data_IF_130366764561
#
_entry.id   IF_130366764561
#
_cell.length_a   1.000
_cell.length_b   1.000
_cell.length_c   1.000
_cell.angle_alpha   90.00
_cell.angle_beta   90.00
_cell.angle_gamma   90.00
#
_symmetry.space_group_name_H-M   'P 1'
#
loop_
_entity.id
_entity.type
_entity.pdbx_description
1 polymer ?
#
# COMPACT_ATOMS: atom_id res chain seq x y z
N UNK A 1 -20.71 11.00 -37.24
CA UNK A 1 -20.36 9.80 -36.99
C UNK A 1 -19.16 9.75 -35.73
N UNK A 2 -19.96 10.07 -34.47
CA UNK A 2 -18.53 10.09 -33.62
C UNK A 2 -18.69 9.12 -32.71
N UNK A 3 -17.40 8.26 -32.86
CA UNK A 3 -16.71 7.30 -32.16
C UNK A 3 -16.17 7.43 -30.73
N UNK A 4 -17.22 7.39 -29.92
CA UNK A 4 -17.22 7.36 -29.05
C UNK A 4 -15.79 5.80 -28.43
N UNK A 5 -15.06 6.70 -27.57
CA UNK A 5 -14.32 5.52 -27.73
C UNK A 5 -14.62 5.19 -26.29
N UNK A 6 -15.54 4.17 -26.03
CA UNK A 6 -16.21 3.28 -24.49
C UNK A 6 -14.60 2.68 -24.30
N UNK A 7 -13.62 2.60 -23.97
CA UNK A 7 -12.26 2.06 -22.96
C UNK A 7 -13.63 1.07 -21.70
N UNK A 8 -13.64 0.06 -21.93
CA UNK A 8 -14.21 -0.44 -20.63
C UNK A 8 -13.22 -0.37 -19.33
N UNK A 9 -13.38 0.15 -18.29
CA UNK A 9 -13.05 0.30 -17.33
C UNK A 9 -11.72 -1.35 -17.17
N UNK A 10 -12.38 -2.48 -17.49
CA UNK A 10 -12.12 -3.27 -17.54
C UNK A 10 -10.72 -3.55 -18.48
N UNK A 11 -10.51 -2.38 -19.37
CA UNK A 11 -9.24 -2.68 -20.10
C UNK A 11 -7.94 -1.71 -19.52
N UNK A 12 -8.00 -1.19 -18.72
CA UNK A 12 -7.49 -0.75 -18.08
C UNK A 12 -6.92 -1.11 -16.29
N UNK A 13 -7.59 -2.29 -16.49
CA UNK A 13 -6.49 -2.99 -15.32
C UNK A 13 -4.69 -3.65 -15.41
N UNK A 14 -3.94 -2.16 -14.42
CA UNK A 14 -2.69 -2.17 -14.94
C UNK A 14 -2.15 -3.47 -13.70
N UNK A 15 -1.21 -4.47 -14.43
CA UNK A 15 -0.75 -5.26 -13.50
C UNK A 15 0.05 -4.30 -12.29
N UNK A 16 -0.70 -4.51 -11.12
CA UNK A 16 -0.10 -3.17 -9.92
C UNK A 16 1.34 -4.24 -9.38
N UNK A 17 2.57 -3.61 -9.46
CA UNK A 17 3.39 -4.12 -8.85
C UNK A 17 2.91 -4.14 -6.97
N UNK A 18 3.45 -4.94 -6.37
CA UNK A 18 3.03 -5.17 -4.82
C UNK A 18 4.06 -5.56 -3.70
N UNK A 19 3.65 -4.75 -2.80
CA UNK A 19 5.10 -4.87 -1.44
C UNK A 19 4.30 -6.27 -0.69
N UNK A 20 5.55 -7.06 -0.48
CA UNK A 20 4.50 -8.01 1.23
C UNK A 20 5.08 -7.15 2.26
N UNK A 21 4.38 -7.16 3.38
CA UNK A 21 4.38 -7.16 4.64
C UNK A 21 5.60 -7.06 5.40
N UNK A 22 6.80 -8.31 5.03
CA UNK A 22 7.82 -8.25 5.19
C UNK A 22 9.51 -7.01 4.57
N UNK A 23 8.56 -7.14 3.35
CA UNK A 23 9.50 -5.89 2.79
C UNK A 23 10.10 -4.78 3.16
N UNK A 24 11.61 -4.43 3.30
CA UNK A 24 11.85 -3.23 3.98
C UNK A 24 11.90 -2.16 3.06
N UNK A 25 11.94 -0.70 3.60
CA UNK A 25 12.03 0.46 2.97
C UNK A 25 12.97 0.47 1.50
N UNK A 26 14.10 -0.45 2.30
CA UNK A 26 15.22 -0.31 1.32
C UNK A 26 14.41 -1.00 -0.06
N UNK A 27 14.24 -2.12 0.01
CA UNK A 27 13.40 -3.33 -0.85
C UNK A 27 12.18 -2.51 -1.89
N UNK A 28 11.78 -1.64 -0.96
CA UNK A 28 10.27 -0.60 -1.40
C UNK A 28 10.90 0.20 -2.26
N UNK A 29 11.93 1.42 -2.05
CA UNK A 29 12.08 2.41 -2.71
C UNK A 29 13.05 1.61 -4.21
N UNK A 30 13.73 0.17 -3.98
CA UNK A 30 14.10 0.21 -5.45
C UNK A 30 13.22 -0.34 -6.03
N UNK A 31 12.03 -1.10 -5.93
CA UNK A 31 11.07 -1.39 -6.64
C UNK A 31 10.42 -0.13 -7.28
N UNK A 32 10.16 0.85 -6.31
CA UNK A 32 9.62 2.13 -6.75
C UNK A 32 10.42 2.55 -8.07
N UNK A 33 11.77 3.09 -7.64
CA UNK A 33 12.90 3.50 -8.28
C UNK A 33 13.10 2.52 -9.83
N UNK A 34 12.77 1.34 -9.87
CA UNK A 34 13.05 0.35 -10.81
C UNK A 34 11.67 0.33 -11.78
N UNK A 35 10.59 0.30 -11.06
CA UNK A 35 9.39 0.97 -11.95
C UNK A 35 9.09 2.29 -12.02
N UNK A 36 9.60 2.91 -11.74
CA UNK A 36 9.16 4.31 -11.97
C UNK A 36 7.96 4.75 -11.22
N UNK A 37 7.42 4.16 -10.08
CA UNK A 37 6.12 4.48 -9.44
C UNK A 37 6.29 5.26 -8.27
N UNK A 38 5.48 5.41 -7.52
CA UNK A 38 5.61 6.62 -6.31
C UNK A 38 4.73 6.04 -5.34
N UNK A 39 3.96 5.23 -5.70
CA UNK A 39 2.70 4.24 -4.22
C UNK A 39 3.27 2.79 -5.09
N UNK A 40 2.79 2.11 -4.04
CA UNK A 40 3.10 0.61 -3.76
C UNK A 40 1.79 -0.10 -3.10
N UNK A 41 0.56 -0.62 -2.87
CA UNK A 41 0.07 -1.86 -1.97
C UNK A 41 1.09 -2.47 -1.81
N UNK A 42 0.81 -2.91 -0.24
CA UNK A 42 1.20 -3.88 0.74
C UNK A 42 0.03 -4.62 0.87
N UNK A 43 0.68 -5.74 0.43
CA UNK A 43 -0.44 -6.81 0.51
C UNK A 43 0.16 -8.21 1.47
N UNK A 44 -0.78 -9.12 2.25
CA UNK A 44 0.08 -10.36 2.87
C UNK A 44 0.24 -11.07 2.18
N UNK A 45 0.95 -12.17 2.27
CA UNK A 45 1.78 -13.04 1.89
C UNK A 45 1.57 -14.31 1.91
N UNK A 46 0.30 -14.79 2.44
CA UNK A 46 -0.43 -16.00 2.21
C UNK A 46 -1.60 -15.73 0.97
N UNK A 47 -2.40 -14.96 1.37
CA UNK A 47 -3.62 -14.77 0.74
C UNK A 47 -3.50 -13.57 -0.63
N UNK A 48 -2.87 -12.53 -0.35
CA UNK A 48 -2.72 -11.34 -1.20
C UNK A 48 -3.65 -10.14 -0.87
N UNK A 49 -4.06 -10.47 0.24
CA UNK A 49 -4.80 -9.44 0.51
C UNK A 49 -4.18 -8.07 0.97
N UNK A 50 -4.64 -7.01 0.84
CA UNK A 50 -4.70 -6.03 1.08
C UNK A 50 -4.28 -5.29 2.29
N UNK A 51 -3.19 -5.56 2.96
CA UNK A 51 -3.04 -4.55 4.06
C UNK A 51 -2.63 -2.96 3.85
N UNK A 52 -2.44 -2.35 2.96
CA UNK A 52 -2.50 -0.91 3.15
C UNK A 52 -1.39 -0.23 1.67
N UNK A 53 -1.65 1.08 2.07
CA UNK A 53 -0.40 1.61 0.77
C UNK A 53 0.18 2.16 1.36
N UNK A 54 1.73 2.29 0.49
CA UNK A 54 2.81 3.18 1.20
C UNK A 54 3.09 4.27 -0.07
N UNK A 55 3.66 5.33 0.04
CA UNK A 55 3.97 6.41 -0.60
C UNK A 55 5.71 6.40 -0.59
N UNK A 56 6.36 6.75 -1.57
CA UNK A 56 7.86 7.38 -1.78
C UNK A 56 8.22 8.42 -0.83
N UNK A 57 7.11 9.37 -0.74
CA UNK A 57 7.69 10.17 0.58
C UNK A 57 7.66 9.57 2.17
N UNK A 58 6.89 8.85 2.34
CA UNK A 58 6.12 8.39 3.75
C UNK A 58 8.01 7.26 3.63
N UNK A 59 8.22 6.63 2.55
CA UNK A 59 9.49 6.14 2.86
C UNK A 59 10.58 6.97 2.82
N UNK A 60 10.89 7.75 1.97
CA UNK A 60 11.79 8.97 2.23
C UNK A 60 11.98 9.19 3.55
N UNK A 61 10.91 9.84 4.26
CA UNK A 61 11.04 10.14 5.65
C UNK A 61 11.58 9.45 6.58
N UNK A 62 10.96 8.40 6.65
CA UNK A 62 11.54 7.10 7.38
C UNK A 62 12.85 6.36 7.57
N UNK A 63 12.97 6.32 6.28
CA UNK A 63 14.56 5.94 5.93
C UNK A 63 15.57 6.40 6.80
N UNK A 64 15.26 7.66 6.87
CA UNK A 64 16.81 8.39 7.97
C UNK A 64 16.46 7.87 9.35
N UNK A 65 15.23 6.96 10.04
CA UNK A 65 15.10 6.38 10.59
C UNK A 65 15.84 5.08 11.36
N UNK A 66 14.88 4.18 9.97
CA UNK A 66 15.16 3.13 10.06
C UNK A 66 14.97 2.21 8.72
N UNK A 67 16.52 2.43 7.69
CA UNK A 67 16.52 1.81 6.35
C UNK A 67 15.49 0.71 6.68
N UNK A 68 16.25 -0.53 7.74
CA UNK A 68 15.43 -2.31 7.44
C UNK A 68 14.22 -2.28 8.14
N UNK A 69 13.72 -0.81 8.52
CA UNK A 69 12.15 -1.46 8.93
C UNK A 69 11.58 -1.82 7.92
N UNK A 70 10.18 -2.93 8.10
CA UNK A 70 9.38 -3.57 7.13
C UNK A 70 7.88 -2.88 7.15
N UNK A 71 7.64 -2.97 6.11
CA UNK A 71 6.04 -2.54 5.60
C UNK A 71 5.20 -2.84 6.89
N UNK A 72 5.06 -4.11 7.41
CA UNK A 72 4.18 -4.06 8.71
C UNK A 72 4.57 -2.77 9.86
N UNK A 73 5.95 -2.58 10.27
CA UNK A 73 6.15 -2.22 11.29
C UNK A 73 5.41 -0.25 10.65
N UNK A 74 5.67 -0.38 9.68
CA UNK A 74 5.25 1.45 9.12
C UNK A 74 3.44 1.61 9.38
N UNK A 75 3.09 0.42 8.75
CA UNK A 75 1.39 0.76 8.25
C UNK A 75 1.21 0.49 9.58
N UNK A 76 1.68 -0.20 10.85
CA UNK A 76 1.44 -0.63 12.31
C UNK A 76 1.09 0.49 13.00
N UNK A 77 2.28 1.44 12.37
CA UNK A 77 2.54 3.31 13.13
C UNK A 77 3.65 2.96 14.08
N UNK A 78 4.07 1.67 13.91
CA UNK A 78 5.21 1.99 15.24
C UNK A 78 6.27 3.16 14.62
N UNK A 79 6.71 3.36 13.48
CA UNK A 79 7.91 4.17 13.31
C UNK A 79 7.38 5.87 12.94
N UNK A 80 6.06 6.15 12.94
CA UNK A 80 5.69 7.25 13.60
C UNK A 80 5.67 7.91 14.41
N UNK A 81 5.12 7.24 15.82
CA UNK A 81 5.64 7.59 16.91
C UNK A 81 6.97 8.02 17.28
N UNK A 82 8.41 8.21 16.91
CA UNK A 82 9.53 8.73 16.71
C UNK A 82 9.51 10.11 16.11
N UNK A 83 8.42 10.64 15.08
CA UNK A 83 8.60 11.88 14.49
C UNK A 83 7.49 13.09 15.13
N UNK A 84 6.72 12.37 16.07
CA UNK A 84 5.79 13.69 17.02
C UNK A 84 6.43 14.60 18.01
N UNK A 85 7.60 14.95 18.26
CA UNK A 85 8.27 15.78 18.33
C UNK A 85 8.74 16.86 17.34
N UNK A 86 8.07 16.89 16.30
CA UNK A 86 7.98 18.10 15.20
C UNK A 86 6.38 18.59 15.01
N UNK A 87 6.07 19.59 15.36
CA UNK A 87 5.24 20.54 15.96
C UNK A 87 4.39 20.77 14.16
N UNK A 88 5.12 20.73 13.03
CA UNK A 88 4.47 20.95 11.58
C UNK A 88 3.92 19.54 11.17
N UNK A 89 3.76 18.14 11.66
CA UNK A 89 3.33 17.09 10.74
C UNK A 89 2.23 16.72 11.12
N UNK A 90 1.20 17.60 9.95
CA UNK A 90 -0.25 17.54 9.76
C UNK A 90 -0.22 15.06 9.43
N UNK A 91 -1.29 14.60 10.75
CA UNK A 91 -1.17 13.30 10.10
C UNK A 91 -1.89 13.08 9.06
N UNK A 92 -1.40 12.63 8.05
CA UNK A 92 -2.65 11.28 7.40
C UNK A 92 -3.22 10.25 7.81
N UNK A 93 -3.93 10.70 8.67
CA UNK A 93 -4.80 9.45 8.46
C UNK A 93 -5.30 8.70 7.14
N UNK A 94 -4.27 7.19 7.00
CA UNK A 94 -4.49 6.64 6.09
C UNK A 94 -6.06 5.80 6.68
N UNK A 95 -7.01 6.00 5.81
CA UNK A 95 -8.21 5.14 5.54
C UNK A 95 -7.15 3.48 5.65
N UNK A 96 -7.25 3.40 6.86
CA UNK A 96 -7.84 2.01 7.46
C UNK A 96 -9.06 1.83 6.46
N UNK A 97 -8.65 0.93 4.85
CA UNK A 97 -10.65 0.10 5.27
C UNK A 97 -10.44 -1.12 6.08
N UNK A 98 -12.12 -0.38 6.58
CA UNK A 98 -12.39 -1.58 7.63
C UNK A 98 -12.22 -2.53 7.36
N UNK A 99 -11.17 -3.44 8.65
CA UNK A 99 -11.11 -4.69 8.34
C UNK A 99 -12.45 -5.68 8.16
N UNK A 100 -12.75 -5.72 7.13
CA UNK A 100 -14.33 -6.95 7.50
C UNK A 100 -13.98 -7.77 7.49
N UNK A 101 -14.64 -7.84 8.63
CA UNK A 101 -14.80 -8.91 9.28
C UNK A 101 -15.54 -10.16 8.29
N UNK A 102 -15.02 -10.91 7.38
CA UNK A 102 -15.72 -11.95 6.55
C UNK A 102 -14.77 -13.10 7.14
N UNK A 103 -15.64 -13.15 8.63
CA UNK A 103 -16.36 -14.26 9.34
C UNK A 103 -17.18 -15.13 8.68
N UNK A 104 -16.75 -16.10 7.64
CA UNK A 104 -18.01 -17.14 7.41
C UNK A 104 -19.08 -17.28 6.68
N UNK A 105 -19.06 -17.33 5.08
CA UNK A 105 -20.30 -17.86 4.77
C UNK A 105 -19.86 -18.48 3.58
N UNK A 106 -19.45 -20.03 3.65
CA UNK A 106 -19.72 -20.62 2.24
C UNK A 106 -21.47 -20.99 1.80
N UNK A 107 -21.01 -20.52 0.53
CA UNK A 107 -22.03 -20.95 -0.20
C UNK A 107 -22.39 -19.71 -1.66
N UNK A 108 -22.02 -20.57 -2.33
CA UNK A 108 -22.82 -19.90 -3.75
C UNK A 108 -23.46 -19.04 -3.84
N UNK A 109 -22.86 -18.55 -5.55
CA UNK A 109 -23.97 -17.79 -6.15
C UNK A 109 -24.24 -17.94 -7.41
N UNK A 110 -25.05 -18.05 -7.58
CA UNK A 110 -26.09 -18.40 -9.00
C UNK A 110 -25.79 -17.66 -10.04
N UNK A 111 -25.81 -18.08 -11.39
CA UNK A 111 -25.69 -17.53 -12.67
C UNK A 111 -26.67 -16.70 -13.23
#
# INVERSE_FOLDING_TARGET
>A
MDGRVQGSVEEWVSRAATLFAGDTIVAALRVMQELGVRQLPVVDEEHGELLGEITEEELRRLWRISPLASMEEILSGQLETVLENDPAGRPHLKHAAPLVDFHGAHGRWPH
#
